data_IF_633251278753
#
_entry.id   IF_633251278753
#
_cell.length_a   1.000
_cell.length_b   1.000
_cell.length_c   1.000
_cell.angle_alpha   90.00
_cell.angle_beta   90.00
_cell.angle_gamma   90.00
#
_symmetry.space_group_name_H-M   'P 1'
#
loop_
_entity.id
_entity.type
_entity.pdbx_description
1 polymer ?
#
# COMPACT_ATOMS: atom_id res chain seq x y z
N UNK A 1 14.42 33.29 12.53
CA UNK A 1 13.93 31.75 12.40
C UNK A 1 13.85 31.33 10.95
N UNK A 2 12.98 32.21 10.22
CA UNK A 2 12.64 32.43 8.87
C UNK A 2 13.77 32.07 7.41
N UNK A 3 15.04 32.76 7.84
CA UNK A 3 15.84 33.05 6.83
C UNK A 3 16.75 31.55 6.97
N UNK A 4 16.97 30.83 8.11
CA UNK A 4 16.82 29.43 8.63
C UNK A 4 16.25 28.28 7.46
N UNK A 5 15.01 28.70 7.48
CA UNK A 5 13.82 28.04 6.58
C UNK A 5 14.22 28.09 5.48
N UNK A 6 14.61 28.98 5.23
CA UNK A 6 14.66 29.31 3.78
C UNK A 6 15.87 28.70 2.71
N UNK A 7 17.10 28.64 3.62
CA UNK A 7 18.46 27.98 3.90
C UNK A 7 18.27 27.04 3.69
N UNK A 8 17.69 26.10 4.74
CA UNK A 8 17.48 24.55 4.91
C UNK A 8 16.62 23.93 3.51
N UNK A 9 15.97 24.82 2.97
CA UNK A 9 14.83 24.17 1.41
C UNK A 9 16.03 24.55 0.50
N UNK A 10 17.02 25.88 1.01
CA UNK A 10 17.65 25.55 -0.42
C UNK A 10 19.04 24.63 -0.25
N UNK A 11 19.24 23.96 0.65
CA UNK A 11 20.19 23.16 1.21
C UNK A 11 19.78 21.42 0.14
N UNK A 12 18.38 21.20 0.48
CA UNK A 12 17.75 19.84 -0.15
C UNK A 12 17.50 20.21 -1.13
N UNK A 13 17.20 21.52 -2.14
CA UNK A 13 17.37 21.38 -3.78
C UNK A 13 18.58 21.14 -3.97
N UNK A 14 19.22 21.83 -3.66
CA UNK A 14 20.59 21.43 -3.83
C UNK A 14 21.36 19.97 -3.96
N UNK A 15 20.85 19.04 -2.90
CA UNK A 15 20.57 17.66 -2.69
C UNK A 15 20.13 16.96 -3.89
N UNK A 16 19.23 17.55 -4.55
CA UNK A 16 18.65 16.78 -5.72
C UNK A 16 19.78 17.00 -6.87
N UNK A 17 20.21 17.94 -6.61
CA UNK A 17 21.60 17.84 -7.90
C UNK A 17 22.92 17.36 -7.36
N UNK A 18 22.90 16.77 -6.28
CA UNK A 18 24.22 15.95 -5.88
C UNK A 18 23.98 14.84 -7.62
N UNK A 19 25.21 14.63 -7.75
CA UNK A 19 25.57 13.21 -8.61
C UNK A 19 24.90 12.21 -8.02
N UNK A 20 25.32 12.08 -6.68
CA UNK A 20 25.30 10.75 -6.01
C UNK A 20 23.78 10.52 -5.26
N UNK A 21 22.87 11.89 -5.53
CA UNK A 21 21.74 11.51 -5.11
C UNK A 21 20.95 10.98 -6.61
N UNK A 22 21.20 11.66 -7.72
CA UNK A 22 21.17 10.93 -8.74
C UNK A 22 20.96 9.34 -9.43
N UNK A 23 22.48 8.88 -8.95
CA UNK A 23 22.92 8.17 -9.55
C UNK A 23 21.88 6.81 -8.26
N UNK A 24 21.45 6.72 -7.27
CA UNK A 24 21.26 6.34 -6.52
C UNK A 24 19.49 6.07 -6.89
N UNK A 25 19.01 7.57 -7.63
CA UNK A 25 17.76 7.35 -8.07
C UNK A 25 17.38 6.15 -9.30
N UNK A 26 18.46 6.55 -10.41
CA UNK A 26 18.07 5.95 -11.23
C UNK A 26 18.67 4.27 -11.04
N UNK A 27 19.96 3.78 -10.11
CA UNK A 27 19.65 2.26 -9.47
C UNK A 27 18.25 2.36 -8.74
N UNK A 28 17.89 3.02 -8.09
CA UNK A 28 16.28 2.24 -7.55
C UNK A 28 15.50 2.05 -8.59
N UNK A 29 15.53 3.41 -10.04
CA UNK A 29 14.11 2.99 -10.58
C UNK A 29 14.75 1.97 -11.68
N UNK A 30 15.90 1.66 -11.96
CA UNK A 30 15.83 0.02 -12.76
C UNK A 30 16.13 -0.76 -11.86
N UNK A 31 16.12 -1.18 -10.54
CA UNK A 31 15.69 -2.15 -9.61
C UNK A 31 14.34 -2.34 -9.33
N UNK A 32 13.43 -1.16 -9.47
CA UNK A 32 11.64 -1.14 -9.87
C UNK A 32 11.55 -2.04 -11.22
N UNK A 33 11.96 -1.40 -12.30
CA UNK A 33 12.06 -1.81 -13.70
C UNK A 33 12.20 -3.28 -13.73
N UNK A 34 13.54 -3.94 -12.99
CA UNK A 34 13.90 -5.29 -13.45
C UNK A 34 12.58 -6.02 -13.08
N UNK A 35 11.97 -5.63 -11.77
CA UNK A 35 10.49 -6.59 -10.89
C UNK A 35 9.70 -6.91 -12.06
N UNK A 36 9.19 -6.23 -12.82
CA UNK A 36 7.87 -6.72 -13.60
C UNK A 36 8.85 -7.52 -14.76
N UNK A 37 9.51 -7.21 -15.29
CA UNK A 37 10.39 -7.76 -16.16
C UNK A 37 10.75 -9.50 -16.24
N UNK A 38 11.10 -9.51 -14.77
CA UNK A 38 11.15 -10.79 -14.34
C UNK A 38 9.80 -11.41 -14.55
N UNK A 39 8.88 -10.95 -13.26
CA UNK A 39 7.58 -11.26 -13.65
C UNK A 39 6.70 -11.89 -15.17
N UNK A 40 7.23 -10.85 -15.89
CA UNK A 40 6.78 -11.32 -17.53
C UNK A 40 7.53 -12.59 -17.66
N UNK A 41 8.78 -12.33 -17.67
CA UNK A 41 9.49 -13.99 -18.04
C UNK A 41 9.11 -14.92 -17.59
N UNK A 42 8.73 -14.43 -16.24
CA UNK A 42 8.20 -16.25 -14.68
C UNK A 42 7.23 -16.67 -15.48
N UNK A 43 6.23 -15.56 -16.17
CA UNK A 43 4.58 -15.77 -16.86
C UNK A 43 4.87 -16.42 -18.25
N UNK A 44 5.50 -15.94 -19.04
CA UNK A 44 6.10 -16.72 -20.40
C UNK A 44 6.64 -18.30 -20.03
N UNK A 45 7.28 -18.46 -19.10
CA UNK A 45 8.49 -19.52 -18.30
C UNK A 45 7.34 -21.18 -18.03
N UNK A 46 6.65 -19.81 -17.03
CA UNK A 46 5.59 -21.27 -16.61
C UNK A 46 4.53 -21.33 -17.66
N UNK A 47 4.06 -20.55 -18.44
CA UNK A 47 3.14 -20.73 -19.66
C UNK A 47 3.98 -21.57 -20.60
N UNK A 48 5.07 -21.51 -20.67
CA UNK A 48 5.50 -23.06 -21.75
C UNK A 48 5.40 -24.42 -20.94
N UNK A 49 5.93 -24.63 -19.78
CA UNK A 49 5.31 -25.88 -18.78
C UNK A 49 4.01 -26.19 -18.45
N UNK A 50 3.63 -25.44 -18.27
CA UNK A 50 2.08 -25.54 -17.73
C UNK A 50 0.80 -24.96 -18.47
N UNK A 51 1.26 -24.53 -19.88
CA UNK A 51 0.43 -23.53 -20.72
C UNK A 51 -0.26 -22.08 -20.65
N UNK A 52 -0.33 -21.89 -21.47
CA UNK A 52 -0.83 -20.69 -21.19
C UNK A 52 -2.05 -19.86 -20.85
N UNK A 53 -2.75 -19.92 -20.80
CA UNK A 53 -4.10 -20.05 -20.98
C UNK A 53 -4.11 -20.63 -19.25
N UNK A 54 -3.59 -21.66 -18.30
CA UNK A 54 -3.69 -22.39 -17.09
C UNK A 54 -2.56 -21.24 -15.99
N UNK A 55 -1.81 -20.76 -17.08
CA UNK A 55 -0.96 -19.35 -16.08
C UNK A 55 -1.33 -18.44 -16.02
N UNK A 56 -2.45 -17.68 -17.52
CA UNK A 56 -3.24 -16.84 -17.03
C UNK A 56 -4.05 -17.05 -15.68
N UNK A 57 -4.94 -18.19 -15.80
CA UNK A 57 -6.09 -18.23 -15.16
C UNK A 57 -5.55 -18.05 -13.98
N UNK A 58 -4.61 -18.86 -13.27
CA UNK A 58 -3.70 -18.78 -12.38
C UNK A 58 -3.73 -17.78 -11.50
N UNK A 59 -2.69 -16.72 -12.34
CA UNK A 59 -2.26 -15.17 -12.20
C UNK A 59 -3.87 -14.00 -11.57
N UNK A 60 -4.66 -14.95 -12.78
CA UNK A 60 -5.79 -14.11 -12.36
C UNK A 60 -6.69 -14.56 -11.51
N UNK A 61 -6.60 -15.94 -11.05
CA UNK A 61 -7.34 -16.26 -9.47
C UNK A 61 -6.70 -15.80 -8.31
N UNK A 62 -5.35 -15.07 -8.40
CA UNK A 62 -4.61 -14.92 -7.21
C UNK A 62 -5.38 -13.34 -6.89
N UNK A 63 -4.95 -12.79 -7.85
CA UNK A 63 -5.61 -11.09 -7.89
C UNK A 63 -7.04 -11.40 -7.65
N UNK A 64 -8.11 -12.06 -8.35
CA UNK A 64 -9.32 -12.32 -7.78
C UNK A 64 -9.59 -12.36 -6.17
N UNK A 65 -8.42 -13.52 -5.53
CA UNK A 65 -9.13 -13.63 -4.20
C UNK A 65 -8.04 -12.35 -3.41
N UNK A 66 -7.10 -11.90 -3.94
CA UNK A 66 -6.97 -10.51 -3.42
C UNK A 66 -7.97 -9.39 -2.75
N UNK A 67 -9.01 -9.57 -4.18
CA UNK A 67 -9.66 -8.32 -3.97
C UNK A 67 -10.56 -8.89 -3.28
N UNK A 68 -11.17 -9.98 -2.94
CA UNK A 68 -11.93 -11.01 -1.89
C UNK A 68 -11.96 -10.36 -0.48
N UNK A 69 -10.51 -10.97 -0.44
CA UNK A 69 -10.40 -10.96 0.82
C UNK A 69 -9.94 -9.43 1.29
N UNK A 70 -9.67 -8.98 0.47
CA UNK A 70 -9.65 -6.90 0.42
C UNK A 70 -11.12 -6.21 1.03
N UNK A 71 -11.86 -6.75 -0.03
CA UNK A 71 -13.23 -6.76 -0.11
C UNK A 71 -14.37 -7.15 1.72
N UNK A 72 -13.99 -8.30 1.77
CA UNK A 72 -14.22 -8.59 3.06
C UNK A 72 -13.75 -8.48 4.53
N UNK A 73 -12.32 -7.92 4.44
CA UNK A 73 -11.71 -7.24 5.79
C UNK A 73 -12.05 -5.86 5.67
N UNK A 74 -12.37 -4.88 4.35
CA UNK A 74 -12.70 -3.95 4.54
C UNK A 74 -14.42 -3.66 4.97
N UNK A 75 -15.27 -4.36 4.68
CA UNK A 75 -16.66 -4.16 4.92
C UNK A 75 -16.36 -4.52 7.31
N UNK A 76 -15.72 -5.75 7.36
CA UNK A 76 -16.19 -5.72 8.85
C UNK A 76 -15.37 -5.04 9.54
N UNK A 77 -14.24 -4.03 9.06
CA UNK A 77 -13.52 -3.01 9.67
C UNK A 77 -14.16 -1.82 9.75
N UNK A 78 -15.09 -1.83 8.54
CA UNK A 78 -15.91 -0.29 8.43
C UNK A 78 -16.92 -0.80 9.52
N UNK A 79 -17.64 -1.46 9.66
CA UNK A 79 -18.67 -1.87 10.32
C UNK A 79 -17.89 -1.51 11.83
N UNK A 80 -16.96 -1.97 12.75
CA UNK A 80 -16.35 -1.88 13.92
C UNK A 80 -16.24 -0.26 13.45
N UNK A 81 -15.62 0.35 12.91
CA UNK A 81 -15.37 1.81 12.64
C UNK A 81 -16.40 3.16 12.92
N UNK A 82 -17.44 2.39 12.25
CA UNK A 82 -18.59 3.02 12.28
C UNK A 82 -19.44 3.47 13.68
N UNK A 83 -19.13 2.10 13.81
CA UNK A 83 -19.87 1.99 15.84
C UNK A 83 -18.90 2.53 16.61
N UNK A 84 -18.02 2.38 16.42
CA UNK A 84 -17.20 3.28 17.61
C UNK A 84 -16.45 4.70 17.26
N UNK A 85 -16.47 4.86 16.16
CA UNK A 85 -17.41 6.74 15.54
C UNK A 85 -18.25 7.03 16.53
N UNK A 86 -19.17 6.40 16.56
CA UNK A 86 -20.82 7.20 16.77
C UNK A 86 -21.08 6.78 17.93
N UNK A 87 -20.35 6.05 18.79
CA UNK A 87 -19.90 5.34 20.49
C UNK A 87 -19.06 6.43 21.02
N UNK A 88 -18.64 7.46 20.08
CA UNK A 88 -17.45 8.68 20.77
C UNK A 88 -16.51 7.64 21.14
N UNK A 89 -16.01 6.83 20.70
CA UNK A 89 -14.27 6.48 21.08
C UNK A 89 -13.61 6.53 20.08
N UNK A 90 -12.38 6.15 19.96
CA UNK A 90 -11.42 6.60 19.07
C UNK A 90 -10.86 5.25 18.65
N UNK A 91 -10.73 5.32 17.22
CA UNK A 91 -11.06 4.14 16.76
C UNK A 91 -8.89 3.94 15.83
N UNK A 92 -8.66 4.41 16.43
CA UNK A 92 -7.13 5.07 15.50
C UNK A 92 -6.53 3.53 15.14
N UNK A 93 -6.78 2.14 15.96
CA UNK A 93 -6.33 0.94 15.31
C UNK A 93 -7.15 0.40 13.95
N UNK A 94 -8.63 1.00 13.97
CA UNK A 94 -9.59 0.49 12.99
C UNK A 94 -9.09 1.43 11.87
N UNK A 95 -8.93 2.77 11.70
CA UNK A 95 -8.19 3.20 10.88
C UNK A 95 -6.55 2.35 9.69
N UNK A 96 -5.54 2.45 10.73
CA UNK A 96 -4.40 2.11 10.79
C UNK A 96 -4.83 0.51 9.98
N UNK A 97 -5.92 -0.24 10.32
CA UNK A 97 -6.03 -1.61 9.49
C UNK A 97 -6.88 -1.38 8.10
N UNK A 98 -7.44 -0.40 8.22
CA UNK A 98 -8.72 -0.07 7.25
C UNK A 98 -7.64 0.29 5.70
N UNK A 99 -6.79 1.22 6.29
CA UNK A 99 -5.68 1.78 4.96
C UNK A 99 -4.79 0.48 5.29
N UNK A 100 -4.51 -0.79 5.79
CA UNK A 100 -3.17 -1.69 5.55
C UNK A 100 -3.93 -2.56 5.09
N UNK A 101 -5.17 -2.94 4.86
CA UNK A 101 -6.25 -3.61 3.72
C UNK A 101 -6.43 -2.98 2.34
N UNK A 102 -6.60 -1.96 2.33
CA UNK A 102 -6.59 -1.22 1.06
C UNK A 102 -5.52 -1.25 0.21
N UNK A 103 -3.92 -0.87 0.51
CA UNK A 103 -3.12 -0.93 0.66
C UNK A 103 -2.65 -2.41 -0.19
N UNK A 104 -2.37 -3.53 0.57
CA UNK A 104 -1.99 -4.68 0.37
C UNK A 104 -3.41 -5.30 -0.91
N UNK A 105 -4.52 -4.77 -1.23
CA UNK A 105 -5.55 -4.92 -1.85
C UNK A 105 -5.09 -4.56 -3.36
N UNK A 106 -4.38 -3.23 -3.22
CA UNK A 106 -3.82 -2.33 -4.73
C UNK A 106 -2.89 -3.07 -4.70
N UNK A 107 -2.28 -3.42 -3.78
CA UNK A 107 -0.70 -4.30 -4.13
C UNK A 107 -0.81 -5.83 -4.99
N UNK A 108 -1.90 -6.28 -4.65
CA UNK A 108 -2.30 -7.83 -5.25
C UNK A 108 -2.89 -7.67 -6.56
N UNK A 109 -3.43 -6.33 -7.13
CA UNK A 109 -4.25 -6.23 -7.95
C UNK A 109 -3.31 -6.27 -9.49
N UNK A 110 -1.80 -5.73 -9.24
CA UNK A 110 -0.92 -6.05 -10.34
C UNK A 110 -0.74 -7.57 -10.20
N UNK A 111 -0.71 -8.67 -11.48
CA UNK A 111 -0.84 -9.77 -11.40
C UNK A 111 0.57 -10.48 -12.17
N UNK A 112 1.34 -10.73 -11.22
CA UNK A 112 2.50 -11.22 -11.09
C UNK A 112 2.96 -12.84 -10.17
N UNK A 113 3.57 -13.75 -10.47
CA UNK A 113 3.42 -14.76 -9.23
C UNK A 113 4.14 -14.33 -8.22
N UNK A 114 5.77 -13.84 -8.53
CA UNK A 114 6.09 -13.17 -6.96
C UNK A 114 5.27 -12.52 -6.12
N UNK A 115 4.61 -10.80 -6.55
CA UNK A 115 3.66 -10.21 -6.09
C UNK A 115 2.29 -11.00 -5.43
N UNK A 116 2.13 -12.02 -6.10
CA UNK A 116 1.46 -12.85 -5.64
C UNK A 116 1.14 -13.75 -4.37
N UNK A 117 2.41 -14.38 -4.18
CA UNK A 117 3.24 -14.96 -3.14
C UNK A 117 3.57 -14.03 -1.48
N UNK A 118 3.65 -13.04 -2.24
CA UNK A 118 4.02 -11.54 -1.66
C UNK A 118 2.56 -11.10 -1.10
N UNK A 119 1.56 -10.71 -2.00
CA UNK A 119 0.33 -10.48 -1.77
C UNK A 119 -0.62 -11.36 -0.94
N UNK A 120 -0.38 -12.62 -0.85
CA UNK A 120 -0.57 -13.35 0.38
C UNK A 120 0.06 -12.97 1.47
N UNK A 121 1.02 -12.93 1.64
CA UNK A 121 1.86 -12.61 2.98
C UNK A 121 1.39 -11.51 3.23
N UNK A 122 0.96 -10.63 2.12
CA UNK A 122 0.66 -8.79 2.82
C UNK A 122 -0.96 -9.00 3.30
N UNK A 123 -2.09 -10.16 3.06
CA UNK A 123 -2.81 -10.53 3.94
C UNK A 123 -3.08 -10.76 5.09
N UNK A 124 -1.96 -10.76 5.65
CA UNK A 124 -1.69 -11.74 7.34
C UNK A 124 -1.74 -10.05 8.18
N UNK A 125 -2.77 -10.02 8.94
CA UNK A 125 -3.41 -8.92 9.51
C UNK A 125 -2.13 -8.12 10.39
N UNK A 126 -1.21 -9.26 10.56
CA UNK A 126 0.46 -8.20 11.55
C UNK A 126 1.07 -7.44 10.08
N UNK A 127 0.61 -7.81 9.12
CA UNK A 127 1.71 -7.33 8.12
C UNK A 127 0.59 -5.76 7.39
N UNK A 128 -0.57 -5.98 7.18
CA UNK A 128 -1.41 -4.79 7.25
C UNK A 128 -1.45 -3.77 8.21
N UNK A 129 -1.14 -4.01 9.38
CA UNK A 129 -1.11 -3.28 10.36
C UNK A 129 -0.08 -2.76 10.21
N UNK A 130 1.26 -2.76 9.92
CA UNK A 130 2.62 -2.09 9.28
C UNK A 130 2.88 -1.75 8.50
N UNK A 131 2.42 -1.75 7.24
CA UNK A 131 1.75 -1.02 5.75
C UNK A 131 1.05 0.20 6.13
N UNK A 132 -0.48 -0.25 7.66
CA UNK A 132 -1.12 0.64 7.32
C UNK A 132 -0.63 2.19 8.32
N UNK A 133 0.12 1.76 8.97
CA UNK A 133 1.11 2.74 9.92
C UNK A 133 2.35 3.08 9.13
N UNK A 134 3.08 2.53 8.84
CA UNK A 134 4.27 3.14 7.30
C UNK A 134 3.21 3.84 6.69
N UNK A 135 2.75 3.93 5.64
CA UNK A 135 1.54 4.81 4.99
C UNK A 135 0.97 6.17 5.58
N UNK A 136 0.15 6.10 6.81
CA UNK A 136 0.03 7.32 7.57
C UNK A 136 0.62 7.71 8.08
N UNK A 137 2.17 7.79 8.58
CA UNK A 137 3.27 8.05 8.88
C UNK A 137 3.98 8.67 7.50
N UNK A 138 4.06 8.15 6.41
CA UNK A 138 4.53 8.49 5.15
C UNK A 138 3.91 9.93 4.56
N UNK A 139 2.46 9.53 4.34
CA UNK A 139 1.19 10.62 3.97
C UNK A 139 0.63 11.58 5.47
N UNK A 140 1.96 11.64 6.50
CA UNK A 140 1.40 12.46 7.83
C UNK A 140 0.16 12.61 7.95
N UNK A 141 -1.05 11.76 8.18
CA UNK A 141 -1.87 12.31 7.89
C UNK A 141 -2.31 12.10 9.71
N UNK A 142 -2.55 12.83 9.96
CA UNK A 142 -3.36 13.28 11.50
C UNK A 142 -4.91 12.47 11.16
N UNK A 143 -4.38 11.23 12.61
CA UNK A 143 -5.62 10.54 12.46
C UNK A 143 -6.80 10.92 13.58
N UNK A 144 -6.22 12.24 13.93
CA UNK A 144 -7.11 12.54 15.13
C UNK A 144 -8.24 13.73 14.20
N UNK A 145 -7.69 14.57 14.03
CA UNK A 145 -8.50 15.31 12.68
C UNK A 145 -9.50 14.77 12.37
N UNK A 146 -9.26 13.95 11.22
CA UNK A 146 -9.38 12.75 10.63
C UNK A 146 -11.16 12.00 11.63
N UNK A 147 -10.83 11.97 12.75
CA UNK A 147 -11.97 11.06 13.64
C UNK A 147 -13.32 12.29 13.89
N UNK A 148 -12.09 13.43 14.44
CA UNK A 148 -12.73 14.72 14.53
C UNK A 148 -13.82 14.94 13.46
N UNK A 149 -13.27 14.79 12.60
CA UNK A 149 -14.08 15.05 10.98
C UNK A 149 -15.16 13.67 10.86
N UNK A 150 -14.82 12.85 10.72
CA UNK A 150 -16.04 11.94 10.74
C UNK A 150 -17.00 12.28 12.03
N UNK A 151 -16.78 12.42 13.16
CA UNK A 151 -17.87 12.88 14.35
C UNK A 151 -18.23 13.76 14.20
N UNK A 152 -18.07 14.69 13.35
CA UNK A 152 -18.92 15.59 13.21
C UNK A 152 -19.87 15.36 12.22
N UNK A 153 -19.58 14.46 11.09
CA UNK A 153 -20.42 13.87 10.14
C UNK A 153 -21.48 13.22 10.50
N UNK A 154 -21.17 12.24 11.48
CA UNK A 154 -22.25 11.25 11.91
C UNK A 154 -23.18 11.88 12.81
N UNK A 155 -22.91 13.21 13.13
CA UNK A 155 -24.27 13.77 14.03
C UNK A 155 -25.20 14.75 13.48
N UNK A 156 -24.77 14.57 12.00
CA UNK A 156 -25.54 15.49 10.67
C UNK A 156 -26.45 13.95 10.47
#
# INVERSE_FOLDING_TARGET
MLILAIMSNIKLFFKFFEHAFITKLLLLALLYSLLPLFETFLLFYLGSILGNYFTLAMAASTGLLGILIALGGTRKNLTILKRKIKDGEYPGHEFVHLVGILIGGVLLLTPGFITDFLGLLLFIPVIQNALGKIFIKAAKIDLKELYEYLQLYEIY
#
